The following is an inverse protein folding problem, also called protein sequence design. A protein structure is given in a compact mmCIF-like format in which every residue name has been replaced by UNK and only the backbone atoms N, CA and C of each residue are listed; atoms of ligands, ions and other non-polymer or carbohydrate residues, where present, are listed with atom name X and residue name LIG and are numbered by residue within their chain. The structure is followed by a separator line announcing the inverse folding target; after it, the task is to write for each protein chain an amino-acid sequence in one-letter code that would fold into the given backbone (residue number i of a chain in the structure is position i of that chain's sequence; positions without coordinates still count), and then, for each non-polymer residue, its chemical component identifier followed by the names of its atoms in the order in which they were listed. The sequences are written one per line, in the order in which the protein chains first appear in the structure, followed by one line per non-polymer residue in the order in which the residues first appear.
data_IF_086989190044
#
_entry.id   IF_086989190044
#
_cell.length_a   1.000
_cell.length_b   1.000
_cell.length_c   1.000
_cell.angle_alpha   90.00
_cell.angle_beta   90.00
_cell.angle_gamma   90.00
#
_symmetry.space_group_name_H-M   'P 1'
#
loop_
_entity.id
_entity.type
_entity.pdbx_description
1 polymer ?
#
# COMPACT_ATOMS: atom_id res chain seq x y z
N UNK A 1 -6.69 9.03 11.83
CA UNK A 1 -7.15 8.87 10.39
C UNK A 1 -6.00 7.88 9.65
N UNK A 2 -5.69 6.95 9.33
CA UNK A 2 -4.56 6.44 8.52
C UNK A 2 -4.02 7.18 7.57
N UNK A 3 -2.41 6.87 7.76
CA UNK A 3 -1.88 7.62 6.54
C UNK A 3 -1.63 7.01 5.18
N UNK A 4 -1.99 5.51 5.29
CA UNK A 4 -1.66 5.07 3.93
C UNK A 4 -3.36 4.52 4.18
N UNK A 5 -3.62 4.61 2.24
CA UNK A 5 -4.71 3.75 1.72
C UNK A 5 -4.39 2.74 0.62
N UNK A 6 -3.85 1.46 1.17
CA UNK A 6 -3.90 0.25 0.24
C UNK A 6 -5.21 -0.46 -0.56
N UNK A 7 -4.87 -0.25 -2.04
CA UNK A 7 -6.21 -0.34 -2.32
C UNK A 7 -5.68 -2.06 -3.31
N UNK A 8 -6.22 -3.34 -3.25
CA UNK A 8 -5.80 -4.61 -3.47
C UNK A 8 -6.80 -4.59 -4.68
N UNK A 9 -6.43 -5.33 -6.28
CA UNK A 9 -7.39 -5.57 -7.25
C UNK A 9 -8.30 -7.31 -6.37
N UNK A 10 -7.51 -7.89 -6.17
CA UNK A 10 -8.23 -9.04 -5.70
C UNK A 10 -7.71 -9.57 -4.17
N UNK A 11 -8.18 -10.45 -4.03
CA UNK A 11 -7.66 -11.16 -2.84
C UNK A 11 -5.63 -11.61 -2.35
N UNK A 12 -5.34 -12.20 -3.63
CA UNK A 12 -3.96 -12.15 -4.31
C UNK A 12 -3.39 -11.20 -3.19
N UNK A 13 -3.86 -10.50 -4.26
CA UNK A 13 -2.86 -8.47 -4.14
C UNK A 13 -3.40 -8.24 -2.32
N UNK A 14 -4.28 -8.90 -2.18
CA UNK A 14 -5.13 -8.41 -0.94
C UNK A 14 -3.46 -8.66 0.51
N UNK A 15 -3.39 -10.45 -0.01
CA UNK A 15 -2.40 -11.21 0.80
C UNK A 15 -1.29 -10.42 1.09
N UNK A 16 -0.28 -10.63 -0.58
CA UNK A 16 0.81 -9.97 -0.58
C UNK A 16 0.78 -8.51 0.25
N UNK A 17 -0.18 -7.58 -0.14
CA UNK A 17 -0.01 -6.05 0.36
C UNK A 17 -0.07 -6.03 1.70
N UNK A 18 -0.93 -7.44 2.66
CA UNK A 18 -0.31 -7.57 3.81
C UNK A 18 0.55 -7.99 3.83
N UNK A 19 1.35 -8.82 3.72
CA UNK A 19 3.01 -9.18 4.50
C UNK A 19 3.57 -8.45 3.40
N UNK A 20 3.69 -7.24 2.54
CA UNK A 20 4.60 -6.45 2.62
C UNK A 20 4.05 -5.50 3.98
N UNK A 21 3.35 -5.02 4.21
CA UNK A 21 2.81 -3.87 5.15
C UNK A 21 3.83 -4.32 6.81
N UNK A 22 3.10 -6.06 6.83
CA UNK A 22 3.69 -6.40 7.89
C UNK A 22 5.06 -6.68 8.18
N UNK A 23 5.80 -6.81 6.64
CA UNK A 23 7.21 -7.35 6.71
C UNK A 23 7.87 -5.80 7.13
N UNK A 24 7.34 -4.33 7.17
CA UNK A 24 7.98 -3.45 7.21
C UNK A 24 7.29 -2.68 8.24
N UNK A 25 6.57 -3.19 9.13
CA UNK A 25 6.19 -3.00 10.04
C UNK A 25 5.16 -1.55 10.35
N UNK A 26 4.41 -1.86 8.91
CA UNK A 26 3.61 -0.09 8.36
C UNK A 26 2.41 -0.53 8.86
N UNK A 27 2.08 0.29 10.33
CA UNK A 27 0.65 -0.09 11.10
C UNK A 27 -0.52 1.01 10.12
N UNK A 28 0.20 1.94 10.02
CA UNK A 28 -0.78 3.44 9.85
C UNK A 28 -1.50 3.32 8.42
N UNK A 29 -2.14 2.58 7.75
CA UNK A 29 -2.34 1.60 6.75
C UNK A 29 -3.94 0.93 6.49
N UNK A 30 -4.64 1.32 6.33
CA UNK A 30 -6.44 1.05 5.72
C UNK A 30 -6.19 -0.23 4.31
N UNK A 31 -6.08 -1.16 4.39
CA UNK A 31 -6.32 -1.87 3.27
C UNK A 31 -7.39 -2.45 3.10
N UNK A 32 -7.95 -2.22 1.70
CA UNK A 32 -9.20 -2.33 1.20
C UNK A 32 -9.33 -2.82 -0.28
N UNK A 33 -10.60 -3.89 -0.82
CA UNK A 33 -10.14 -4.97 -2.05
C UNK A 33 -11.31 -3.79 -2.60
N UNK A 34 -10.86 -3.27 -3.76
CA UNK A 34 -11.26 -2.64 -4.48
C UNK A 34 -10.58 -2.77 -6.46
N UNK A 35 -12.22 -3.78 -6.60
CA UNK A 35 -11.81 -4.35 -8.17
C UNK A 35 -11.92 -3.27 -9.19
N UNK A 36 -12.14 -2.37 -8.81
CA UNK A 36 -11.85 -1.21 -9.75
C UNK A 36 -10.55 -0.90 -10.32
N UNK A 37 -9.75 -0.63 -9.51
CA UNK A 37 -7.69 -0.15 -9.56
C UNK A 37 -7.38 -1.90 -10.43
N UNK A 38 -6.50 -0.89 -11.37
CA UNK A 38 -6.15 -2.30 -12.47
C UNK A 38 -5.09 -3.04 -11.72
N UNK A 39 -3.97 -2.52 -10.61
CA UNK A 39 -3.54 -2.89 -9.97
C UNK A 39 -3.13 -2.51 -8.26
N UNK A 40 -2.52 -3.14 -7.49
CA UNK A 40 -1.69 -2.40 -6.44
C UNK A 40 -2.25 -1.14 -6.39
N UNK A 41 -2.43 -0.26 -5.71
CA UNK A 41 -2.45 1.28 -5.17
C UNK A 41 -2.18 1.64 -3.94
N UNK A 42 -1.41 2.37 -3.51
CA UNK A 42 -1.23 2.93 -2.22
C UNK A 42 -1.49 4.85 -2.29
N UNK A 43 -2.13 5.16 -1.97
CA UNK A 43 -2.23 6.04 -1.50
C UNK A 43 -2.16 6.97 -0.28
N UNK A 44 -0.88 7.89 -0.38
CA UNK A 44 -0.32 8.71 0.94
C UNK A 44 -1.03 9.79 1.11
N UNK A 45 -1.82 9.88 1.91
CA UNK A 45 -2.57 11.20 2.24
C UNK A 45 -2.07 12.40 2.99
N UNK A 46 -0.89 12.07 3.65
CA UNK A 46 -0.03 13.08 3.65
C UNK A 46 0.52 14.00 2.78
N UNK A 47 1.60 12.93 2.01
CA UNK A 47 2.14 13.54 0.77
C UNK A 47 1.40 14.07 -0.70
N UNK A 48 -0.12 13.59 -0.51
CA UNK A 48 -1.00 13.84 -1.39
C UNK A 48 -0.61 13.47 -2.82
N UNK A 49 -0.52 12.01 -2.62
CA UNK A 49 -0.10 11.03 -4.22
C UNK A 49 -0.53 9.46 -3.93
N UNK A 50 -0.63 8.88 -4.97
CA UNK A 50 -0.77 7.33 -5.01
C UNK A 50 0.31 7.06 -5.77
N UNK A 51 1.11 5.70 -5.45
CA UNK A 51 1.97 4.46 -6.05
C UNK A 51 1.06 3.80 -6.63
N UNK A 52 1.08 3.41 -7.52
CA UNK A 52 0.87 2.50 -8.50
C UNK A 52 1.72 1.27 -9.07
N UNK A 53 0.84 -0.17 -8.13
CA UNK A 53 2.16 -1.20 -8.32
C UNK A 53 2.99 -1.52 -7.39
N UNK A 54 2.49 -3.07 -6.47
CA UNK A 54 2.96 -3.42 -5.40
C UNK A 54 4.82 -3.30 -5.46
N UNK A 55 5.71 -3.27 -6.18
CA UNK A 55 7.14 -3.61 -6.56
C UNK A 55 7.43 -2.04 -6.13
N UNK A 56 6.90 -0.91 -6.17
CA UNK A 56 7.16 0.59 -6.38
C UNK A 56 6.07 0.73 -5.26
N UNK A 57 5.32 0.62 -4.32
CA UNK A 57 4.62 0.32 -3.12
C UNK A 57 5.72 -0.11 -2.46
N UNK A 58 6.09 -1.12 -2.60
CA UNK A 58 7.66 -1.71 -1.26
C UNK A 58 8.64 -0.57 -1.42
N UNK A 59 9.30 -0.01 -3.13
CA UNK A 59 10.49 0.60 -2.65
C UNK A 59 10.30 2.40 -2.25
N UNK A 60 9.12 2.28 -2.32
CA UNK A 60 8.10 3.91 -1.45
C UNK A 60 8.35 3.40 -0.14
N UNK A 61 7.82 2.37 0.46
CA UNK A 61 7.41 2.27 2.06
C UNK A 61 9.37 2.05 2.18
N UNK A 62 9.87 1.46 1.86
CA UNK A 62 11.18 1.24 2.46
C UNK A 62 12.07 2.33 2.35
N UNK A 63 12.00 3.45 1.50
CA UNK A 63 12.70 4.81 1.34
C UNK A 63 12.42 5.88 2.45
N UNK A 64 11.14 5.30 2.79
CA UNK A 64 10.44 6.63 3.79
C UNK A 64 10.65 5.94 5.11
N UNK A 65 10.65 4.74 5.37
CA UNK A 65 10.90 4.32 6.42
C UNK A 65 12.25 4.04 6.87
N UNK A 66 13.24 3.99 5.96
CA UNK A 66 15.21 4.17 6.35
C UNK A 66 15.20 5.62 5.97
N UNK A 67 14.36 6.62 6.25
CA UNK A 67 14.32 8.40 6.26
C UNK A 67 14.88 8.55 7.43
#
# INVERSE_FOLDING_TARGET
MRRFIFRAHDGEIEEEGRKLLASLDVEDVDVIRDETVAEAWLDDLEARRTIYGLQEIREYLERLIKG
#
